data_IF_586455308178
#
_entry.id   IF_586455308178
#
_cell.length_a   1.000
_cell.length_b   1.000
_cell.length_c   1.000
_cell.angle_alpha   90.00
_cell.angle_beta   90.00
_cell.angle_gamma   90.00
#
_symmetry.space_group_name_H-M   'P 1'
#
loop_
_entity.id
_entity.type
_entity.pdbx_description
1 polymer ?
#
# COMPACT_ATOMS: atom_id res chain seq x y z
N UNK A 1 -33.50 -37.72 52.10
CA UNK A 1 -32.67 -38.38 50.86
C UNK A 1 -32.62 -37.32 50.08
N UNK A 2 -31.71 -36.00 50.70
CA UNK A 2 -30.67 -35.02 50.04
C UNK A 2 -29.43 -35.24 50.53
N UNK A 3 -28.56 -36.42 51.06
CA UNK A 3 -27.36 -36.36 52.16
C UNK A 3 -26.57 -37.43 51.19
N UNK A 4 -27.07 -38.23 50.42
CA UNK A 4 -26.48 -39.21 49.83
C UNK A 4 -25.81 -38.55 48.02
N UNK A 5 -26.45 -38.16 47.44
CA UNK A 5 -25.85 -37.22 46.27
C UNK A 5 -24.78 -36.51 46.53
N UNK A 6 -24.69 -35.60 47.24
CA UNK A 6 -23.47 -34.80 47.60
C UNK A 6 -22.20 -35.39 47.90
N UNK A 7 -22.32 -36.89 48.47
CA UNK A 7 -20.89 -37.51 48.96
C UNK A 7 -20.30 -38.05 47.60
N UNK A 8 -21.22 -39.07 46.65
CA UNK A 8 -20.60 -39.07 45.24
C UNK A 8 -20.48 -38.10 44.05
N UNK A 9 -20.38 -37.58 44.23
CA UNK A 9 -19.91 -36.02 43.17
C UNK A 9 -18.54 -35.75 43.59
N UNK A 10 -18.69 -35.35 45.33
CA UNK A 10 -16.54 -34.78 45.40
C UNK A 10 -16.04 -36.44 45.08
N UNK A 11 -16.18 -37.66 45.88
CA UNK A 11 -15.37 -38.66 45.15
C UNK A 11 -14.55 -38.68 43.98
N UNK A 12 -16.11 -38.33 43.10
CA UNK A 12 -15.26 -38.43 41.25
C UNK A 12 -14.65 -37.49 41.03
N UNK A 13 -15.23 -36.00 41.61
CA UNK A 13 -14.20 -35.23 40.80
C UNK A 13 -12.61 -35.07 41.59
N UNK A 14 -12.43 -35.48 43.22
CA UNK A 14 -11.16 -35.39 43.40
C UNK A 14 -10.47 -36.44 42.83
N UNK A 15 -10.96 -37.55 41.86
CA UNK A 15 -10.29 -38.41 41.20
C UNK A 15 -9.68 -38.15 40.00
N UNK A 16 -10.74 -37.25 39.36
CA UNK A 16 -10.75 -36.64 37.84
C UNK A 16 -9.00 -35.64 38.36
N UNK A 17 -9.38 -34.66 38.80
CA UNK A 17 -8.68 -33.45 39.40
C UNK A 17 -7.15 -34.16 39.64
N UNK A 18 -6.96 -35.41 40.18
CA UNK A 18 -5.76 -35.60 40.99
C UNK A 18 -4.99 -36.86 39.14
N UNK A 19 -5.56 -37.12 38.72
CA UNK A 19 -5.58 -37.60 37.16
C UNK A 19 -5.29 -36.57 36.27
N UNK A 20 -5.81 -35.49 35.87
CA UNK A 20 -5.60 -34.35 35.73
C UNK A 20 -4.13 -33.35 36.10
N UNK A 21 -4.04 -33.39 37.39
CA UNK A 21 -2.77 -33.11 37.74
C UNK A 21 -1.24 -33.74 37.71
N UNK A 22 -1.44 -35.03 37.61
CA UNK A 22 -0.64 -35.75 37.52
C UNK A 22 -0.16 -35.85 35.57
N UNK A 23 -1.37 -35.85 35.18
CA UNK A 23 -0.85 -35.47 33.08
C UNK A 23 -0.35 -33.98 33.29
N UNK A 24 -1.03 -33.15 33.40
CA UNK A 24 -0.30 -31.95 33.46
C UNK A 24 1.53 -31.93 34.13
N UNK A 25 1.60 -32.57 35.42
CA UNK A 25 2.95 -32.64 35.93
C UNK A 25 3.71 -33.74 34.63
N UNK A 26 3.32 -34.50 33.70
CA UNK A 26 4.17 -35.38 33.03
C UNK A 26 4.49 -34.43 31.30
N UNK A 27 3.55 -33.67 31.45
CA UNK A 27 3.62 -32.64 29.89
C UNK A 27 4.77 -31.63 30.56
N UNK A 28 4.73 -31.06 31.76
CA UNK A 28 5.77 -30.15 31.63
C UNK A 28 7.09 -30.76 32.01
N UNK A 29 7.64 -31.67 32.13
CA UNK A 29 8.85 -32.67 31.79
C UNK A 29 9.41 -33.13 30.59
N UNK A 30 8.54 -32.94 29.44
CA UNK A 30 8.99 -33.00 28.24
C UNK A 30 9.01 -31.53 27.13
N UNK A 31 9.15 -30.14 27.85
CA UNK A 31 9.33 -28.75 27.23
C UNK A 31 10.79 -28.42 27.43
N UNK A 32 11.46 -29.70 28.02
CA UNK A 32 13.22 -29.11 28.00
C UNK A 32 13.93 -29.33 26.78
N UNK A 33 13.40 -28.53 25.56
CA UNK A 33 13.70 -29.41 24.05
C UNK A 33 14.45 -27.86 23.67
N UNK A 34 15.47 -27.25 24.26
CA UNK A 34 16.76 -26.52 23.45
C UNK A 34 15.90 -24.61 23.57
N UNK A 35 15.77 -24.56 24.39
CA UNK A 35 15.65 -23.13 24.70
C UNK A 35 17.05 -22.33 24.52
N UNK A 36 17.17 -21.81 23.56
CA UNK A 36 18.12 -20.75 23.04
C UNK A 36 18.28 -20.33 24.05
N UNK A 37 19.16 -19.34 25.22
CA UNK A 37 19.16 -18.51 26.13
C UNK A 37 18.44 -17.12 25.51
N UNK A 38 17.46 -16.45 25.89
CA UNK A 38 17.53 -15.15 25.37
C UNK A 38 18.10 -14.05 25.71
N UNK A 39 18.61 -13.30 24.98
CA UNK A 39 19.70 -12.28 25.21
C UNK A 39 19.03 -11.05 25.74
N UNK A 40 17.33 -11.17 26.16
CA UNK A 40 16.66 -10.23 26.33
C UNK A 40 16.50 -10.36 28.10
N UNK A 41 16.45 -9.04 28.78
CA UNK A 41 16.53 -8.65 29.84
C UNK A 41 15.49 -7.51 30.28
N UNK A 42 14.12 -7.95 31.09
CA UNK A 42 13.22 -6.52 31.34
C UNK A 42 13.96 -5.57 32.28
N UNK A 43 14.58 -6.09 32.94
CA UNK A 43 15.89 -5.44 33.96
C UNK A 43 16.53 -4.79 33.35
N UNK A 44 17.32 -4.74 32.07
CA UNK A 44 17.63 -4.46 31.40
C UNK A 44 17.83 -4.03 29.64
N UNK A 45 16.42 -3.34 29.61
CA UNK A 45 16.26 -2.87 28.37
C UNK A 45 16.98 -2.89 26.83
N UNK A 46 17.08 -3.37 26.36
CA UNK A 46 17.50 -3.16 24.69
C UNK A 46 17.01 -1.76 23.91
N UNK A 47 17.15 -0.90 23.61
CA UNK A 47 16.66 0.01 22.45
C UNK A 47 16.81 -0.59 21.47
N UNK A 48 15.61 -0.23 20.54
CA UNK A 48 16.16 0.14 18.93
C UNK A 48 15.67 0.81 18.60
N UNK A 49 16.05 1.91 17.63
CA UNK A 49 15.94 3.52 16.95
C UNK A 49 14.96 2.63 15.83
N UNK A 50 14.04 3.64 15.47
CA UNK A 50 13.63 3.57 14.52
C UNK A 50 12.80 4.76 13.56
N UNK A 51 13.10 4.74 12.01
CA UNK A 51 12.48 5.60 11.10
C UNK A 51 11.38 5.08 10.31
N UNK A 52 10.19 5.02 10.25
CA UNK A 52 9.11 5.33 9.61
C UNK A 52 8.60 6.16 8.54
N UNK A 53 7.65 6.24 7.69
CA UNK A 53 7.04 6.87 6.89
C UNK A 53 5.70 6.87 6.80
N UNK A 54 5.27 7.04 7.92
CA UNK A 54 3.41 6.52 8.75
C UNK A 54 3.56 7.55 8.98
N UNK A 55 3.03 8.80 8.12
CA UNK A 55 2.36 9.76 8.60
C UNK A 55 3.12 10.90 9.08
N UNK A 56 2.99 12.25 8.62
CA UNK A 56 3.66 13.49 9.04
C UNK A 56 2.20 14.23 10.10
N UNK A 57 1.56 13.30 10.28
CA UNK A 57 0.45 13.47 10.98
C UNK A 57 0.52 13.32 12.61
N UNK A 58 0.11 14.27 13.47
CA UNK A 58 0.34 14.19 14.86
C UNK A 58 0.22 12.73 15.81
N UNK A 59 -1.08 12.36 14.80
CA UNK A 59 -0.91 10.91 15.49
C UNK A 59 -0.90 9.80 15.10
N UNK A 60 0.30 9.47 14.32
CA UNK A 60 0.61 8.70 13.29
C UNK A 60 0.27 7.29 13.91
N UNK A 61 0.01 6.42 13.20
CA UNK A 61 -1.11 4.52 13.70
C UNK A 61 0.44 4.33 14.18
N UNK A 62 1.31 4.30 13.21
CA UNK A 62 2.93 3.25 13.75
C UNK A 62 3.35 3.99 15.09
N UNK A 63 3.19 5.65 15.28
CA UNK A 63 3.71 5.58 16.99
C UNK A 63 2.96 5.35 17.74
N UNK A 64 1.54 5.14 17.64
CA UNK A 64 0.55 4.41 18.35
C UNK A 64 0.95 3.15 18.32
N UNK A 65 1.30 2.61 17.53
CA UNK A 65 1.43 1.03 17.98
C UNK A 65 2.65 0.67 18.40
N UNK A 66 3.80 1.36 18.55
CA UNK A 66 5.24 1.66 19.04
C UNK A 66 5.06 2.08 20.53
N UNK A 67 3.98 3.06 21.06
CA UNK A 67 3.60 2.96 22.08
C UNK A 67 2.93 2.17 23.04
N UNK A 68 1.62 1.17 22.17
CA UNK A 68 1.17 -0.11 22.48
C UNK A 68 2.18 -1.07 23.10
N UNK A 69 3.33 -1.59 22.02
CA UNK A 69 4.16 -2.24 22.03
C UNK A 69 5.35 -2.08 23.07
N UNK A 70 5.91 -0.77 23.67
CA UNK A 70 6.82 -0.34 24.72
C UNK A 70 5.89 -0.19 25.70
N UNK A 71 4.88 -0.40 26.04
CA UNK A 71 3.67 -0.46 27.27
C UNK A 71 3.71 -2.04 27.83
N UNK A 72 3.52 -2.76 26.80
CA UNK A 72 3.08 -3.64 26.43
C UNK A 72 3.85 -5.04 26.22
N UNK A 73 4.25 -6.00 25.20
CA UNK A 73 5.68 -6.59 24.74
C UNK A 73 6.57 -6.70 25.07
N UNK A 74 6.80 -5.20 24.77
CA UNK A 74 8.13 -4.52 25.03
C UNK A 74 8.94 -4.47 26.32
N UNK A 75 7.95 -4.26 27.50
CA UNK A 75 8.13 -4.31 28.69
C UNK A 75 8.62 -5.58 29.61
N UNK A 76 6.89 -6.27 28.90
CA UNK A 76 7.97 -8.00 29.62
C UNK A 76 8.61 -8.58 29.25
N UNK A 77 9.20 -8.11 27.86
CA UNK A 77 10.52 -9.11 26.84
C UNK A 77 11.77 -8.05 27.32
N UNK A 78 11.93 -6.71 27.93
CA UNK A 78 12.69 -5.68 27.93
C UNK A 78 13.05 -5.19 26.84
N UNK A 79 12.08 -4.56 25.88
CA UNK A 79 12.75 -4.02 24.80
C UNK A 79 12.04 -2.74 24.35
N UNK A 80 12.73 -2.00 24.14
CA UNK A 80 12.07 0.07 23.83
C UNK A 80 12.36 0.30 22.52
N UNK A 81 11.21 0.60 21.25
CA UNK A 81 11.21 0.84 20.64
C UNK A 81 11.13 2.75 20.63
N UNK A 82 12.43 3.24 20.03
CA UNK A 82 12.31 4.75 20.10
C UNK A 82 12.23 5.23 18.90
N UNK A 83 11.31 5.67 18.01
CA UNK A 83 11.18 6.54 16.75
C UNK A 83 12.07 7.69 16.64
N UNK A 84 12.99 7.75 16.15
CA UNK A 84 14.37 8.35 15.99
C UNK A 84 13.89 9.93 14.59
N UNK A 85 12.78 9.28 13.91
CA UNK A 85 12.80 10.09 12.53
C UNK A 85 11.58 9.40 12.42
N UNK A 86 10.66 10.82 11.35
CA UNK A 86 9.20 10.21 11.10
C UNK A 86 9.61 10.80 10.31
N UNK A 87 9.27 10.03 8.63
CA UNK A 87 9.75 11.14 7.25
C UNK A 87 8.58 10.45 6.02
N UNK A 88 9.05 10.53 4.86
CA UNK A 88 7.84 9.87 3.97
C UNK A 88 8.85 9.11 2.90
N UNK A 89 7.97 8.17 2.07
CA UNK A 89 8.66 7.00 1.25
C UNK A 89 9.64 8.18 0.25
N UNK A 90 8.87 9.35 0.10
CA UNK A 90 10.28 9.46 -1.37
C UNK A 90 11.44 10.23 -0.34
N UNK A 91 11.58 10.51 0.43
CA UNK A 91 12.52 10.60 1.07
C UNK A 91 13.48 10.03 2.39
N UNK A 92 12.92 8.98 2.19
CA UNK A 92 13.97 8.08 3.53
C UNK A 92 15.10 7.31 2.44
N UNK A 93 14.89 7.04 1.43
CA UNK A 93 15.91 6.30 0.51
C UNK A 93 16.94 7.31 0.69
N UNK A 94 17.40 8.95 0.59
CA UNK A 94 18.45 9.88 0.55
C UNK A 94 18.42 9.86 2.54
N UNK A 95 17.77 9.58 2.50
CA UNK A 95 18.28 9.82 4.29
C UNK A 95 18.97 8.59 4.21
N UNK A 96 18.73 7.44 4.47
CA UNK A 96 19.69 6.18 4.39
C UNK A 96 20.62 5.90 3.88
N UNK A 97 20.77 6.68 2.71
CA UNK A 97 21.96 7.00 1.71
C UNK A 97 22.93 7.96 2.42
N UNK A 98 22.74 9.40 2.78
CA UNK A 98 23.50 9.61 4.07
C UNK A 98 23.82 9.24 5.15
N UNK A 99 23.01 8.44 5.78
CA UNK A 99 23.25 7.67 6.73
C UNK A 99 24.61 6.52 6.33
N UNK A 100 24.40 5.96 5.09
CA UNK A 100 25.45 4.55 5.15
C UNK A 100 26.74 5.42 4.57
N UNK A 101 26.63 6.62 4.09
CA UNK A 101 27.86 7.21 3.37
C UNK A 101 28.38 8.01 4.58
N UNK A 102 27.99 8.00 5.88
CA UNK A 102 28.40 8.80 7.31
C UNK A 102 28.70 10.31 6.95
N UNK A 103 27.70 10.54 6.18
CA UNK A 103 27.64 12.20 5.58
C UNK A 103 27.75 13.34 7.08
N UNK A 104 28.47 14.23 6.72
CA UNK A 104 28.58 15.41 7.76
C UNK A 104 27.09 15.69 7.87
N UNK A 105 26.76 15.76 9.21
CA UNK A 105 25.17 16.07 10.18
C UNK A 105 24.21 14.83 9.38
N UNK A 106 24.46 13.95 9.05
CA UNK A 106 23.36 12.34 8.99
C UNK A 106 23.52 11.97 9.83
N UNK A 107 21.58 11.12 10.74
CA UNK A 107 22.07 10.65 11.92
C UNK A 107 22.09 9.38 11.55
N UNK A 108 22.40 8.52 12.84
CA UNK A 108 23.13 7.13 12.66
C UNK A 108 22.15 6.15 11.92
N UNK A 109 22.08 5.06 11.12
CA UNK A 109 21.21 4.11 10.53
C UNK A 109 20.19 3.43 11.64
N UNK A 110 19.20 3.26 11.48
CA UNK A 110 18.45 3.25 12.70
C UNK A 110 18.46 1.62 12.61
N UNK A 111 17.89 0.53 13.64
CA UNK A 111 18.10 -0.57 13.91
C UNK A 111 16.47 -1.10 13.05
N UNK A 112 15.57 -0.08 13.01
CA UNK A 112 14.83 -0.49 12.10
C UNK A 112 13.88 0.31 10.96
N UNK A 113 13.93 -0.31 10.15
CA UNK A 113 13.32 1.54 9.58
C UNK A 113 12.12 0.68 8.33
N UNK A 114 10.80 1.85 7.87
CA UNK A 114 9.88 0.82 7.11
C UNK A 114 10.31 1.71 5.91
N UNK A 115 10.00 0.83 4.89
CA UNK A 115 10.36 1.31 3.62
C UNK A 115 10.45 0.55 2.11
N UNK A 116 10.22 0.64 1.31
CA UNK A 116 9.98 -0.03 0.08
C UNK A 116 11.47 -1.10 -0.49
N UNK A 117 11.04 -2.15 -1.13
CA UNK A 117 11.98 -3.18 -1.48
C UNK A 117 13.26 -2.31 -1.65
N UNK A 118 13.32 -1.24 -2.83
CA UNK A 118 14.80 -0.66 -3.15
C UNK A 118 15.46 0.07 -2.19
N UNK A 119 14.58 0.70 -1.27
CA UNK A 119 15.30 0.81 -0.03
C UNK A 119 16.19 -0.20 0.63
N UNK A 120 15.63 -1.20 1.01
CA UNK A 120 16.42 -2.25 1.20
C UNK A 120 17.78 -2.87 0.19
N UNK A 121 17.34 -2.52 -0.93
CA UNK A 121 18.42 -2.79 -2.01
C UNK A 121 19.71 -2.00 -1.70
N UNK A 122 19.46 -0.37 -1.35
CA UNK A 122 20.52 0.74 -0.69
C UNK A 122 21.42 -0.19 0.13
N UNK A 123 20.84 -0.71 1.49
CA UNK A 123 21.06 -0.86 2.42
C UNK A 123 22.49 -2.57 2.23
N UNK A 124 22.24 -3.09 0.99
CA UNK A 124 22.29 -4.42 0.73
C UNK A 124 22.07 -5.54 1.93
N UNK A 125 22.22 -6.78 0.91
CA UNK A 125 21.50 -8.12 2.08
C UNK A 125 22.83 -8.37 2.88
N UNK A 126 23.85 -7.88 3.18
CA UNK A 126 25.08 -7.97 4.02
C UNK A 126 24.97 -7.17 5.31
N UNK A 127 23.98 -6.32 5.49
CA UNK A 127 23.73 -5.12 6.20
C UNK A 127 22.40 -5.59 6.21
N UNK A 128 21.17 -6.11 6.21
CA UNK A 128 20.23 -6.39 6.13
C UNK A 128 19.57 -7.97 7.52
N UNK A 129 18.81 -7.74 8.17
CA UNK A 129 18.40 -9.05 8.63
C UNK A 129 17.44 -9.78 7.96
N UNK A 130 17.36 -11.31 7.83
CA UNK A 130 16.68 -11.98 6.83
C UNK A 130 15.67 -12.65 7.63
N UNK A 131 14.33 -11.87 7.23
CA UNK A 131 13.44 -12.71 7.61
C UNK A 131 12.91 -14.04 7.69
N UNK A 132 13.35 -14.47 6.66
CA UNK A 132 13.19 -16.13 6.62
C UNK A 132 13.81 -16.61 7.92
N UNK A 133 14.96 -16.32 8.33
CA UNK A 133 15.55 -16.93 9.05
C UNK A 133 15.15 -16.40 10.74
N UNK A 134 13.82 -15.54 10.74
CA UNK A 134 13.27 -14.73 12.17
C UNK A 134 11.87 -15.60 12.21
N UNK A 135 11.19 -16.02 11.09
CA UNK A 135 9.65 -16.50 10.96
C UNK A 135 10.14 -17.87 10.33
N UNK A 136 9.32 -18.98 11.07
CA UNK A 136 9.20 -20.20 10.93
C UNK A 136 8.40 -20.28 9.31
N UNK A 137 8.67 -21.03 8.56
CA UNK A 137 7.78 -21.73 7.32
C UNK A 137 6.59 -21.64 7.34
N UNK A 138 5.74 -21.74 8.40
CA UNK A 138 4.77 -21.69 8.88
C UNK A 138 4.26 -20.31 8.57
N UNK A 139 4.62 -19.50 9.37
CA UNK A 139 4.13 -18.12 9.21
C UNK A 139 4.58 -17.18 7.97
N UNK A 140 5.68 -17.49 7.44
CA UNK A 140 5.85 -16.93 6.78
C UNK A 140 4.97 -17.69 5.46
N UNK A 141 4.43 -18.72 4.76
CA UNK A 141 3.49 -19.58 4.31
C UNK A 141 1.91 -18.32 4.44
N UNK A 142 1.80 -18.12 5.87
CA UNK A 142 0.38 -17.06 6.09
C UNK A 142 0.21 -15.92 5.55
N UNK A 143 1.93 -15.08 5.17
CA UNK A 143 1.72 -14.12 4.40
C UNK A 143 1.17 -14.37 3.02
N UNK A 144 0.39 -12.96 2.23
CA UNK A 144 -0.15 -13.18 1.05
C UNK A 144 1.28 -13.18 -0.05
N UNK A 145 1.58 -14.16 -1.07
CA UNK A 145 2.49 -14.54 -1.79
C UNK A 145 3.12 -13.74 -2.00
N UNK A 146 2.35 -13.02 -3.22
CA UNK A 146 2.60 -11.76 -3.93
C UNK A 146 3.65 -10.70 -3.35
N UNK A 147 2.90 -10.46 -1.92
CA UNK A 147 3.31 -9.61 -0.94
C UNK A 147 5.07 -9.76 -0.69
N UNK A 148 5.09 -11.00 -0.39
CA UNK A 148 6.21 -11.86 -0.15
C UNK A 148 7.41 -11.44 -1.43
N UNK A 149 6.61 -11.55 -2.26
CA UNK A 149 8.07 -11.43 -4.08
C UNK A 149 8.35 -10.31 -3.45
N UNK A 150 7.46 -9.57 -3.54
CA UNK A 150 7.94 -7.58 -3.74
C UNK A 150 9.03 -7.43 -2.73
N UNK A 151 9.03 -8.16 -1.29
CA UNK A 151 9.97 -8.01 -0.45
C UNK A 151 11.05 -8.49 -0.46
N UNK A 152 11.45 -9.22 -1.72
CA UNK A 152 12.85 -10.12 -2.03
C UNK A 152 14.02 -9.42 -2.42
N UNK A 153 15.16 -9.56 -1.84
CA UNK A 153 16.15 -9.33 -2.29
C UNK A 153 17.55 -10.81 -2.11
N UNK A 154 17.42 -10.97 -3.67
CA UNK A 154 18.55 -12.71 -4.19
C UNK A 154 17.81 -13.54 -3.22
N UNK A 155 16.37 -13.86 -3.38
CA UNK A 155 15.60 -15.04 -3.21
C UNK A 155 15.50 -14.80 -1.51
N UNK A 156 15.67 -13.62 -0.55
CA UNK A 156 15.86 -13.75 0.94
C UNK A 156 14.62 -12.47 1.01
N UNK A 157 13.86 -12.69 2.06
CA UNK A 157 13.08 -11.51 2.57
C UNK A 157 13.79 -10.60 3.36
N UNK A 158 14.01 -9.32 2.73
CA UNK A 158 14.40 -8.26 3.44
C UNK A 158 13.80 -7.33 4.33
N UNK A 159 12.31 -7.00 3.27
CA UNK A 159 11.69 -6.06 3.76
C UNK A 159 10.40 -7.15 3.74
N UNK A 160 9.87 -6.89 4.83
CA UNK A 160 8.65 -7.82 5.37
C UNK A 160 7.46 -7.13 5.33
N UNK A 161 6.22 -8.07 4.45
CA UNK A 161 5.17 -6.94 4.26
C UNK A 161 4.57 -6.68 5.73
N UNK A 162 4.09 -5.08 5.69
CA UNK A 162 3.67 -4.66 6.64
C UNK A 162 2.32 -3.83 6.31
N UNK A 163 2.11 -3.01 5.36
CA UNK A 163 0.97 -2.55 5.16
C UNK A 163 1.56 -2.56 3.57
N UNK A 164 0.31 -2.60 2.42
CA UNK A 164 0.03 -3.36 1.16
C UNK A 164 -1.11 -2.11 0.82
N UNK A 165 -0.46 -1.34 -0.39
CA UNK A 165 -1.76 -0.57 -0.85
C UNK A 165 -1.80 -1.23 -2.54
N UNK A 166 -3.07 -0.29 -2.98
CA UNK A 166 -3.73 -0.82 -4.76
C UNK A 166 -3.74 0.65 -5.28
N UNK A 167 -4.41 0.67 -6.08
CA UNK A 167 -4.68 1.89 -7.08
C UNK A 167 -5.98 1.51 -6.83
N UNK A 168 -7.14 2.83 -6.62
CA UNK A 168 -8.27 2.63 -7.03
C UNK A 168 -8.85 3.74 -6.84
N UNK A 169 -10.35 3.57 -7.80
CA UNK A 169 -10.93 5.22 -7.69
C UNK A 169 -11.67 5.72 -6.78
N UNK A 170 -11.35 6.86 -6.14
CA UNK A 170 -12.10 7.40 -4.88
C UNK A 170 -13.56 8.61 -5.65
N UNK A 171 -14.38 8.09 -5.82
CA UNK A 171 -15.49 9.14 -6.36
C UNK A 171 -15.77 9.75 -5.14
N UNK A 172 -16.80 10.82 -5.95
CA UNK A 172 -17.23 12.04 -5.36
C UNK A 172 -18.80 11.59 -5.59
N UNK A 173 -19.49 10.56 -4.32
CA UNK A 173 -20.84 10.36 -4.57
C UNK A 173 -21.60 11.28 -4.89
N UNK A 174 -21.56 12.72 -4.22
CA UNK A 174 -22.80 13.68 -4.05
C UNK A 174 -22.28 14.14 -5.57
N UNK A 175 -21.22 14.23 -6.00
CA UNK A 175 -21.47 15.02 -7.61
C UNK A 175 -22.16 14.02 -8.83
N UNK A 176 -21.47 11.98 -8.31
CA UNK A 176 -22.03 11.34 -9.60
C UNK A 176 -23.57 11.42 -9.24
N UNK A 177 -24.14 11.14 -7.95
CA UNK A 177 -25.23 11.02 -7.85
C UNK A 177 -25.70 12.06 -9.19
N UNK A 178 -25.94 13.48 -9.35
CA UNK A 178 -26.36 14.61 -9.79
C UNK A 178 -25.92 14.36 -11.39
N UNK A 179 -24.92 13.83 -11.88
CA UNK A 179 -24.14 13.43 -13.17
C UNK A 179 -25.18 12.34 -13.77
N UNK A 180 -25.54 10.96 -12.83
CA UNK A 180 -25.98 9.92 -12.76
C UNK A 180 -27.81 10.11 -13.58
N UNK A 181 -27.78 10.94 -12.48
CA UNK A 181 -29.58 11.51 -12.55
C UNK A 181 -30.08 11.82 -14.44
N UNK A 182 -28.72 13.14 -14.36
CA UNK A 182 -29.02 13.66 -15.94
C UNK A 182 -28.56 13.14 -17.26
N UNK A 183 -27.49 11.88 -16.84
CA UNK A 183 -27.10 11.58 -17.77
C UNK A 183 -27.31 9.85 -18.07
N UNK A 184 -27.93 9.28 -16.81
CA UNK A 184 -28.48 7.79 -16.83
C UNK A 184 -26.83 6.17 -16.72
N UNK A 185 -25.45 7.29 -16.78
CA UNK A 185 -24.42 6.50 -16.35
C UNK A 185 -24.36 5.84 -14.96
N UNK A 186 -23.96 4.79 -14.68
CA UNK A 186 -23.96 4.06 -13.84
C UNK A 186 -22.69 3.60 -12.86
N UNK A 187 -22.29 2.81 -11.76
CA UNK A 187 -21.08 2.49 -11.30
C UNK A 187 -20.60 1.46 -12.46
N UNK A 188 -21.76 0.56 -12.97
CA UNK A 188 -20.94 -0.30 -13.55
C UNK A 188 -20.55 0.13 -15.15
N UNK A 189 -20.46 1.29 -15.47
CA UNK A 189 -20.12 1.88 -16.54
C UNK A 189 -18.55 2.40 -16.34
N UNK A 190 -18.09 1.91 -15.16
CA UNK A 190 -16.42 2.18 -14.82
C UNK A 190 -15.95 0.97 -14.44
N UNK A 191 -16.07 -0.85 -15.19
CA UNK A 191 -15.34 -1.71 -14.97
C UNK A 191 -14.50 -1.92 -15.84
N UNK A 192 -14.42 -1.32 -16.96
CA UNK A 192 -13.62 -1.54 -17.75
C UNK A 192 -12.47 0.42 -18.32
N UNK A 193 -11.57 0.07 -18.82
CA UNK A 193 -11.08 1.65 -19.24
C UNK A 193 -11.62 2.05 -20.40
N UNK A 194 -12.01 1.51 -21.16
CA UNK A 194 -12.99 1.48 -22.57
C UNK A 194 -14.23 2.14 -22.03
N UNK A 195 -14.77 1.99 -21.00
CA UNK A 195 -15.97 2.08 -20.27
C UNK A 195 -15.93 3.79 -20.04
N UNK A 196 -14.66 3.14 -19.32
CA UNK A 196 -14.22 4.83 -18.42
C UNK A 196 -13.75 6.26 -19.51
N UNK A 197 -13.69 5.47 -20.64
CA UNK A 197 -13.13 6.79 -21.24
C UNK A 197 -14.73 7.17 -22.17
N UNK A 198 -15.55 6.53 -22.20
CA UNK A 198 -16.55 6.87 -22.80
C UNK A 198 -17.40 7.77 -21.90
N UNK A 199 -17.46 7.34 -20.59
CA UNK A 199 -17.63 8.46 -19.96
C UNK A 199 -17.36 9.39 -19.36
N UNK A 200 -15.74 9.17 -19.36
CA UNK A 200 -14.83 10.79 -19.67
C UNK A 200 -15.37 11.63 -20.75
N UNK A 201 -15.70 11.14 -21.59
CA UNK A 201 -16.49 11.68 -22.70
C UNK A 201 -17.54 12.90 -21.94
N UNK A 202 -18.62 11.90 -21.92
CA UNK A 202 -20.34 12.21 -21.42
C UNK A 202 -19.89 13.20 -20.10
N UNK A 203 -18.76 13.34 -19.32
CA UNK A 203 -19.16 14.23 -18.47
C UNK A 203 -18.66 15.70 -18.54
N UNK A 204 -17.38 15.05 -19.57
CA UNK A 204 -16.55 16.32 -19.72
C UNK A 204 -17.48 17.68 -20.48
N UNK A 205 -18.53 16.74 -21.38
CA UNK A 205 -20.09 17.42 -22.10
C UNK A 205 -20.54 18.08 -20.74
N UNK A 206 -20.79 17.03 -19.74
CA UNK A 206 -22.10 17.66 -18.86
C UNK A 206 -21.47 18.81 -18.12
N UNK A 207 -20.25 18.85 -17.77
CA UNK A 207 -19.33 19.49 -16.33
C UNK A 207 -18.79 20.62 -16.60
N UNK A 208 -19.13 21.21 -18.92
CA UNK A 208 -18.92 22.71 -19.26
C UNK A 208 -17.19 22.31 -19.16
N UNK A 209 -16.37 20.86 -19.54
CA UNK A 209 -15.07 20.75 -19.73
C UNK A 209 -14.89 20.45 -18.34
N UNK A 210 -14.68 19.96 -17.26
CA UNK A 210 -14.30 19.47 -16.44
C UNK A 210 -13.63 17.85 -16.84
N UNK A 211 -12.13 17.77 -16.26
CA UNK A 211 -12.25 16.42 -16.43
C UNK A 211 -12.66 15.07 -15.55
N UNK A 212 -13.19 14.01 -15.99
CA UNK A 212 -13.84 12.50 -15.61
C UNK A 212 -13.16 12.56 -14.65
N UNK A 213 -11.56 12.10 -14.24
CA UNK A 213 -11.09 11.21 -13.45
C UNK A 213 -9.28 12.26 -13.51
N UNK A 214 -8.65 12.43 -12.45
CA UNK A 214 -6.79 13.05 -12.22
C UNK A 214 -6.69 11.72 -11.61
N UNK A 215 -5.11 11.78 -12.25
CA UNK A 215 -4.56 10.67 -11.97
C UNK A 215 -3.28 10.68 -10.35
N UNK A 216 -2.80 10.61 -9.80
CA UNK A 216 -1.90 10.77 -8.90
C UNK A 216 -0.60 10.56 -9.57
N UNK A 217 -0.53 9.37 -10.86
CA UNK A 217 -0.10 8.68 -11.50
C UNK A 217 0.12 7.61 -12.75
N UNK A 218 -0.28 9.06 -13.88
CA UNK A 218 -0.83 7.80 -15.03
C UNK A 218 -0.34 6.68 -15.52
N UNK A 219 1.24 6.40 -15.17
CA UNK A 219 1.88 5.67 -16.30
C UNK A 219 1.87 4.03 -15.38
N UNK A 220 1.35 4.22 -13.92
CA UNK A 220 1.02 3.21 -13.49
C UNK A 220 0.42 2.24 -14.35
N UNK A 221 -0.83 3.34 -14.84
CA UNK A 221 -1.94 2.71 -15.97
C UNK A 221 -1.94 2.64 -16.91
N UNK A 222 -0.58 3.08 -17.74
CA UNK A 222 0.07 2.48 -18.56
C UNK A 222 0.52 1.67 -18.79
N UNK A 223 1.68 1.53 -17.93
CA UNK A 223 1.95 -0.15 -17.60
C UNK A 223 1.36 -1.23 -17.00
N UNK A 224 0.11 -1.14 -16.55
CA UNK A 224 -0.60 -1.99 -16.13
C UNK A 224 -1.45 -2.16 -17.47
N UNK A 225 -2.06 -1.68 -18.58
CA UNK A 225 -2.65 -1.61 -19.60
C UNK A 225 -1.88 -2.71 -20.27
N UNK A 226 -0.55 -2.04 -20.92
CA UNK A 226 0.49 -2.73 -21.56
C UNK A 226 0.91 -4.21 -21.49
N UNK A 227 0.83 -4.41 -19.68
CA UNK A 227 0.83 -6.19 -19.81
C UNK A 227 -0.52 -6.34 -20.08
N UNK A 228 -1.50 -6.08 -19.60
CA UNK A 228 -2.67 -6.69 -20.54
C UNK A 228 -2.72 -6.96 -21.76
N UNK A 229 -2.16 -6.25 -22.45
CA UNK A 229 -2.44 -6.05 -24.18
C UNK A 229 -1.20 -7.35 -24.37
N UNK A 230 -0.13 -7.51 -23.28
CA UNK A 230 0.55 -8.67 -23.61
C UNK A 230 2.07 -8.60 -23.19
N UNK A 231 2.78 -7.18 -23.60
CA UNK A 231 3.99 -6.40 -23.40
C UNK A 231 4.37 -7.73 -22.41
N UNK A 232 6.07 -7.64 -22.78
CA UNK A 232 7.15 -8.45 -22.32
C UNK A 232 8.36 -7.76 -22.70
N UNK A 233 8.29 -7.02 -22.98
CA UNK A 233 9.86 -6.09 -23.38
C UNK A 233 9.34 -4.44 -22.88
N UNK A 234 8.28 -4.53 -22.00
CA UNK A 234 7.94 -2.92 -22.05
C UNK A 234 9.65 -1.92 -21.33
N UNK A 235 9.85 -2.54 -20.47
CA UNK A 235 11.40 -1.82 -20.06
C UNK A 235 12.65 -2.87 -20.65
N UNK A 236 13.78 -2.07 -21.18
CA UNK A 236 14.88 -1.63 -21.08
C UNK A 236 15.55 -2.70 -19.91
N UNK A 237 17.36 -2.77 -20.44
CA UNK A 237 17.70 -3.75 -19.58
C UNK A 237 18.48 -2.77 -18.21
N UNK A 238 18.31 -1.69 -18.42
CA UNK A 238 18.37 -0.46 -17.59
C UNK A 238 17.37 -0.01 -16.62
N UNK A 239 16.47 -0.95 -17.04
CA UNK A 239 14.81 -0.65 -16.44
C UNK A 239 13.65 0.92 -17.36
N UNK A 240 14.01 1.87 -17.73
CA UNK A 240 13.24 2.24 -18.38
C UNK A 240 12.44 1.79 -19.79
N UNK A 241 11.64 2.99 -19.65
CA UNK A 241 10.86 2.31 -20.85
C UNK A 241 11.28 2.18 -22.51
N UNK A 242 10.93 0.88 -22.61
CA UNK A 242 11.40 0.19 -24.10
C UNK A 242 10.18 1.02 -25.23
N UNK A 243 10.75 2.09 -25.58
CA UNK A 243 9.93 2.64 -26.98
C UNK A 243 9.40 2.32 -27.85
N UNK A 244 10.32 0.83 -28.21
CA UNK A 244 9.97 0.03 -29.27
C UNK A 244 8.89 -1.09 -29.35
N UNK A 245 8.41 -1.01 -28.04
CA UNK A 245 7.49 -2.09 -27.30
C UNK A 245 6.09 -1.69 -28.27
N UNK A 246 5.50 -2.48 -28.99
CA UNK A 246 4.07 -2.35 -29.43
C UNK A 246 3.06 -1.73 -28.43
N UNK A 247 2.90 -2.90 -27.84
CA UNK A 247 1.90 -3.16 -26.81
C UNK A 247 2.04 -1.84 -25.48
N UNK A 248 3.07 -0.90 -25.50
CA UNK A 248 3.46 -0.26 -24.28
C UNK A 248 2.71 1.12 -25.58
N UNK A 249 3.47 1.30 -26.89
CA UNK A 249 2.96 2.30 -27.56
C UNK A 249 1.43 2.63 -27.50
N UNK A 250 0.70 1.25 -27.76
CA UNK A 250 -1.03 0.99 -27.66
C UNK A 250 -1.19 1.51 -26.26
N UNK A 251 -0.56 1.39 -25.20
CA UNK A 251 -1.09 1.18 -23.94
C UNK A 251 -0.82 3.06 -23.98
N UNK A 252 0.37 3.34 -24.04
CA UNK A 252 0.74 5.14 -23.50
C UNK A 252 0.18 5.90 -24.87
N UNK A 253 -0.38 5.45 -25.85
CA UNK A 253 -1.56 6.16 -26.72
C UNK A 253 -3.07 6.09 -26.13
N UNK A 254 -3.45 5.01 -25.62
CA UNK A 254 -5.18 4.87 -25.03
C UNK A 254 -4.63 5.70 -24.05
N UNK A 255 -4.01 5.83 -23.11
CA UNK A 255 -3.98 7.09 -21.96
C UNK A 255 -4.06 8.37 -22.13
N UNK A 256 -2.56 8.90 -23.23
CA UNK A 256 -2.18 9.94 -23.35
C UNK A 256 -3.65 10.73 -24.50
N UNK A 257 -4.20 10.48 -25.38
CA UNK A 257 -5.41 10.73 -26.24
C UNK A 257 -6.68 11.50 -25.17
N UNK A 258 -7.58 10.65 -24.23
CA UNK A 258 -8.10 11.31 -23.37
C UNK A 258 -7.24 12.79 -22.20
N UNK A 259 -6.37 12.70 -22.05
CA UNK A 259 -5.23 13.55 -21.51
C UNK A 259 -5.47 14.51 -22.45
N UNK A 260 -4.86 14.35 -23.53
CA UNK A 260 -5.08 15.52 -24.15
C UNK A 260 -5.87 16.31 -24.85
N UNK A 261 -7.31 15.50 -24.72
CA UNK A 261 -8.69 16.24 -24.89
C UNK A 261 -8.70 16.98 -23.68
N UNK A 262 -7.99 16.55 -22.45
CA UNK A 262 -9.20 16.99 -20.74
C UNK A 262 -10.29 16.41 -20.14
N UNK A 263 -10.15 15.29 -21.16
CA UNK A 263 -11.30 14.58 -20.63
C UNK A 263 -10.82 14.00 -19.45
N UNK A 264 -9.62 13.36 -19.43
CA UNK A 264 -8.81 12.91 -17.90
C UNK A 264 -7.53 14.02 -17.57
N UNK A 265 -6.87 14.19 -16.62
CA UNK A 265 -5.94 15.00 -16.00
C UNK A 265 -4.85 14.39 -15.33
N UNK A 266 -3.41 14.47 -15.17
CA UNK A 266 -2.58 14.74 -14.19
C UNK A 266 -2.35 15.20 -13.00
N UNK A 267 -2.65 14.74 -11.84
CA UNK A 267 -2.41 15.75 -10.91
C UNK A 267 -1.10 16.90 -10.39
N UNK A 268 -1.28 17.96 -10.18
CA UNK A 268 0.03 18.52 -9.18
C UNK A 268 0.17 18.58 -8.19
N UNK A 269 -0.23 17.30 -7.54
CA UNK A 269 0.10 17.20 -6.15
C UNK A 269 -0.67 15.63 -5.68
N UNK A 270 -1.76 15.54 -5.21
CA UNK A 270 -2.52 14.22 -5.04
C UNK A 270 -4.07 14.53 -5.48
N UNK A 271 -4.38 13.13 -6.68
CA UNK A 271 -5.91 13.65 -7.01
C UNK A 271 -6.82 13.67 -5.84
N UNK A 272 -6.95 13.25 -4.54
CA UNK A 272 -7.91 14.06 -3.50
C UNK A 272 -7.86 15.28 -3.64
N UNK A 273 -6.71 15.80 -3.93
CA UNK A 273 -7.01 17.45 -3.72
C UNK A 273 -8.19 18.35 -4.72
N UNK A 274 -8.28 17.37 -6.30
CA UNK A 274 -8.66 18.17 -7.24
C UNK A 274 -10.56 17.45 -6.57
N UNK A 275 -10.94 15.95 -6.02
CA UNK A 275 -11.35 15.36 -5.51
C UNK A 275 -12.35 16.10 -5.05
N UNK A 276 -11.63 16.86 -4.08
CA UNK A 276 -12.42 17.90 -2.68
C UNK A 276 -12.43 18.79 -3.12
N UNK A 277 -11.76 19.81 -3.83
CA UNK A 277 -12.32 20.92 -4.33
C UNK A 277 -13.69 20.70 -5.93
N UNK A 278 -13.63 19.70 -6.19
CA UNK A 278 -14.72 19.64 -6.96
C UNK A 278 -14.07 19.74 -8.80
N UNK A 279 -12.63 19.87 -8.70
CA UNK A 279 -12.24 19.77 -10.01
C UNK A 279 -12.17 18.89 -11.18
N UNK A 280 -12.59 17.46 -10.30
CA UNK A 280 -12.58 16.18 -11.23
C UNK A 280 -13.54 15.37 -9.95
N UNK A 281 -14.57 14.40 -11.01
CA UNK A 281 -15.28 13.51 -10.31
C UNK A 281 -14.56 12.34 -9.63
N UNK A 282 -13.55 11.86 -10.15
CA UNK A 282 -12.85 11.03 -9.58
C UNK A 282 -11.38 11.12 -9.24
N UNK A 283 -10.99 10.84 -7.84
CA UNK A 283 -9.41 10.74 -7.83
C UNK A 283 -8.90 9.14 -7.99
N UNK A 284 -8.03 8.77 -9.06
CA UNK A 284 -6.95 7.78 -9.40
C UNK A 284 -5.73 7.70 -8.37
N UNK A 285 -5.86 6.80 -7.33
CA UNK A 285 -4.55 7.48 -6.29
C UNK A 285 -4.62 5.91 -5.98
N UNK A 286 -3.37 5.60 -4.87
CA UNK A 286 -3.31 4.79 -4.13
C UNK A 286 -4.34 4.47 -2.76
N UNK A 287 -5.07 3.10 -2.16
CA UNK A 287 -5.34 3.18 -1.66
C UNK A 287 -6.09 3.78 -0.39
N UNK A 288 -4.50 4.42 0.04
CA UNK A 288 -3.95 4.93 0.96
C UNK A 288 -4.09 6.62 0.98
N UNK A 289 -4.36 6.91 -0.02
CA UNK A 289 -4.83 8.17 -0.15
C UNK A 289 -6.51 8.53 0.54
N UNK A 290 -7.49 7.55 1.31
CA UNK A 290 -8.14 7.76 1.90
C UNK A 290 -7.88 8.07 2.91
N UNK A 291 -7.03 8.37 3.83
CA UNK A 291 -6.53 9.24 4.81
C UNK A 291 -6.48 10.70 4.64
N UNK A 292 -6.70 11.22 3.65
CA UNK A 292 -6.34 12.45 3.22
C UNK A 292 -7.56 12.98 2.11
N UNK A 293 -8.39 12.06 2.55
CA UNK A 293 -10.11 12.77 1.95
C UNK A 293 -10.82 13.12 2.60
N UNK A 294 -11.47 14.17 2.40
CA UNK A 294 -12.10 15.46 3.75
C UNK A 294 -14.04 14.99 3.57
N UNK A 295 -14.29 14.86 4.25
CA UNK A 295 -15.69 14.21 3.69
C UNK A 295 -16.52 15.66 2.65
N UNK A 296 -15.88 16.80 3.24
CA UNK A 296 -16.58 17.68 2.58
C UNK A 296 -15.73 18.18 1.30
N UNK A 297 -16.62 18.17 0.06
CA UNK A 297 -15.88 19.15 -1.27
C UNK A 297 -16.21 20.97 -0.85
N UNK A 298 -15.03 21.67 -1.64
CA UNK A 298 -15.20 22.79 -1.34
C UNK A 298 -14.46 23.51 -2.30
N UNK A 299 -15.96 24.50 -2.91
CA UNK A 299 -15.46 24.55 -5.03
C UNK A 299 -14.64 25.85 -4.85
N UNK A 300 -14.34 26.36 -6.06
CA UNK A 300 -13.85 27.64 -5.70
C UNK A 300 -14.73 28.90 -5.91
N UNK A 301 -15.61 28.62 -5.18
CA UNK A 301 -16.59 29.88 -5.25
C UNK A 301 -16.90 29.92 -3.57
N UNK A 302 -16.20 28.89 -2.74
CA UNK A 302 -16.45 28.91 -1.47
C UNK A 302 -17.78 28.22 -1.03
N UNK A 303 -18.91 27.50 -1.37
CA UNK A 303 -20.05 26.61 -1.40
C UNK A 303 -18.87 25.11 -1.02
N UNK A 304 -19.79 24.68 -0.52
CA UNK A 304 -19.19 23.36 0.25
C UNK A 304 -20.86 22.12 -0.11
N UNK A 305 -20.33 20.97 -0.33
CA UNK A 305 -21.57 20.06 0.17
C UNK A 305 -20.74 18.49 0.95
N UNK A 306 -21.36 17.81 0.99
CA UNK A 306 -21.08 16.47 1.78
C UNK A 306 -19.75 15.90 0.32
N UNK A 307 -18.85 15.16 0.68
CA UNK A 307 -18.02 14.36 -0.49
C UNK A 307 -19.18 12.83 -0.71
N UNK A 308 -19.28 12.23 0.28
CA UNK A 308 -19.94 10.88 0.04
C UNK A 308 -18.86 9.99 -0.43
N UNK A 309 -18.23 9.93 -0.43
CA UNK A 309 -17.09 8.95 -0.88
C UNK A 309 -17.27 7.77 -1.23
N UNK A 310 -17.40 7.37 -2.58
CA UNK A 310 -17.27 6.07 -3.03
C UNK A 310 -15.48 5.43 -3.68
N UNK A 311 -15.59 4.39 -3.22
CA UNK A 311 -14.15 3.52 -3.63
C UNK A 311 -14.70 2.50 -4.55
N UNK A 312 -14.28 2.53 -5.91
CA UNK A 312 -14.55 1.71 -6.68
C UNK A 312 -13.08 0.81 -6.52
N UNK A 313 -13.31 -0.37 -7.66
CA UNK A 313 -12.24 -1.36 -8.11
C UNK A 313 -11.61 -0.20 -9.20
N UNK A 314 -10.11 -0.79 -9.73
CA UNK A 314 -9.10 -0.12 -10.26
C UNK A 314 -9.96 -0.62 -11.93
N UNK A 315 -10.01 -0.01 -12.90
CA UNK A 315 -10.41 -0.26 -14.00
C UNK A 315 -9.76 -1.49 -14.94
N UNK A 316 -10.22 -2.79 -15.25
CA UNK A 316 -9.48 -3.76 -15.82
C UNK A 316 -9.56 -3.58 -16.91
N UNK A 317 -8.43 -3.78 -18.21
CA UNK A 317 -7.95 -3.31 -19.15
C UNK A 317 -8.62 -3.94 -20.34
N UNK A 318 -9.79 -5.07 -20.16
CA UNK A 318 -10.99 -6.00 -20.51
C UNK A 318 -11.41 -6.87 -19.48
N UNK A 319 -12.29 -7.92 -20.28
CA UNK A 319 -13.20 -9.08 -19.44
C UNK A 319 -11.97 -9.85 -18.70
N UNK A 320 -11.34 -10.35 -19.35
CA UNK A 320 -10.30 -10.92 -19.35
C UNK A 320 -8.87 -10.77 -17.96
N UNK A 321 -8.83 -9.56 -18.09
CA UNK A 321 -7.58 -8.55 -17.92
C UNK A 321 -7.91 -7.95 -16.72
N UNK A 322 -8.00 -8.15 -15.39
CA UNK A 322 -8.47 -7.77 -14.22
C UNK A 322 -6.60 -7.75 -13.23
N UNK A 323 -6.15 -6.61 -14.11
CA UNK A 323 -4.71 -6.20 -13.07
C UNK A 323 -4.94 -5.46 -11.70
N UNK A 324 -4.48 -5.67 -10.61
CA UNK A 324 -4.17 -4.53 -9.44
C UNK A 324 -2.58 -4.27 -9.25
N UNK A 325 -1.55 -3.00 -9.63
CA UNK A 325 -0.57 -2.87 -8.56
C UNK A 325 -0.59 -3.07 -7.24
N UNK A 326 0.16 -2.88 -6.93
CA UNK A 326 0.46 -3.61 -4.92
C UNK A 326 1.92 -2.77 -4.83
N UNK A 327 1.78 -1.56 -4.12
CA UNK A 327 2.49 -0.71 -3.13
C UNK A 327 2.69 -1.21 -2.24
N UNK A 328 2.92 0.06 -1.30
CA UNK A 328 3.44 0.24 0.47
C UNK A 328 4.68 -0.12 0.75
N UNK A 329 4.92 0.14 2.03
CA UNK A 329 6.02 -0.30 2.70
C UNK A 329 6.36 -1.30 3.57
N UNK A 330 7.23 -1.98 3.91
CA UNK A 330 7.51 -3.10 4.72
C UNK A 330 8.52 -2.59 6.17
N UNK A 331 8.80 -3.79 6.89
CA UNK A 331 9.70 -3.50 7.97
C UNK A 331 11.00 -4.39 7.04
N UNK A 332 11.93 -3.08 7.45
CA UNK A 332 13.19 -3.56 7.13
C UNK A 332 13.94 -3.56 8.72
N UNK A 333 15.29 -4.48 9.19
CA UNK A 333 16.08 -4.24 9.98
C UNK A 333 17.40 -4.53 9.59
N UNK A 334 18.28 -2.97 10.34
CA UNK A 334 19.53 -3.28 9.90
C UNK A 334 20.50 -3.99 11.04
N UNK A 335 21.46 -4.90 10.58
CA UNK A 335 21.84 -5.69 11.00
C UNK A 335 23.08 -5.42 11.93
N UNK A 336 22.91 -5.72 13.42
CA UNK A 336 23.65 -4.98 14.24
C UNK A 336 24.25 -6.08 15.34
N UNK A 337 23.95 -5.82 16.66
CA UNK A 337 23.91 -7.47 17.69
C UNK A 337 22.95 -7.92 17.73
N UNK A 338 23.28 -9.61 17.78
CA UNK A 338 22.21 -11.01 18.27
C UNK A 338 21.28 -10.10 19.21
N UNK A 339 21.28 -9.56 20.34
CA UNK A 339 20.37 -8.95 21.34
C UNK A 339 19.27 -8.01 20.97
N UNK A 340 19.91 -7.04 19.43
CA UNK A 340 18.99 -6.31 18.81
C UNK A 340 18.22 -6.75 17.61
N UNK A 341 18.96 -7.75 17.25
CA UNK A 341 18.38 -8.65 15.97
C UNK A 341 17.49 -9.67 16.95
N UNK A 342 16.95 -10.10 18.04
CA UNK A 342 16.16 -10.66 18.73
C UNK A 342 14.89 -9.90 19.04
N UNK A 343 15.51 -8.89 19.16
CA UNK A 343 14.18 -7.70 19.79
C UNK A 343 13.53 -7.23 18.59
N UNK A 344 14.20 -6.78 17.32
CA UNK A 344 13.62 -6.72 15.72
C UNK A 344 12.34 -7.80 16.00
N UNK A 345 13.06 -9.02 16.25
CA UNK A 345 11.97 -10.38 15.73
C UNK A 345 10.85 -10.47 16.89
N UNK A 346 10.96 -9.85 18.09
CA UNK A 346 9.60 -10.01 18.87
C UNK A 346 8.97 -8.87 17.73
N UNK A 347 9.54 -7.25 17.83
CA UNK A 347 8.85 -6.69 17.46
C UNK A 347 8.03 -7.23 16.30
N UNK A 348 8.58 -7.43 14.95
CA UNK A 348 8.12 -8.08 14.00
C UNK A 348 7.05 -8.78 14.18
N UNK A 349 6.86 -9.72 14.51
CA UNK A 349 5.77 -10.87 15.03
C UNK A 349 4.65 -9.76 15.52
N UNK A 350 4.77 -9.38 16.75
CA UNK A 350 4.09 -8.62 17.08
C UNK A 350 3.27 -7.51 16.30
N UNK A 351 3.96 -7.20 15.48
CA UNK A 351 3.12 -6.07 14.33
C UNK A 351 2.28 -7.00 13.57
N UNK A 352 2.96 -7.96 12.88
CA UNK A 352 1.94 -9.13 11.70
C UNK A 352 1.13 -9.79 12.52
N UNK A 353 1.04 -9.49 14.11
CA UNK A 353 -0.08 -10.58 14.26
C UNK A 353 -1.65 -9.92 13.53
N UNK A 354 -2.34 -11.34 13.26
CA UNK A 354 -3.27 -10.78 12.03
C UNK A 354 -4.58 -9.68 12.91
N UNK A 355 -4.83 -9.80 14.07
CA UNK A 355 -6.10 -8.77 14.40
C UNK A 355 -5.38 -7.14 14.44
N UNK A 356 -4.61 -7.52 14.80
CA UNK A 356 -3.48 -6.44 14.77
C UNK A 356 -2.78 -5.57 13.77
N UNK A 357 -2.28 -6.12 12.82
CA UNK A 357 -2.89 -5.92 11.21
C UNK A 357 -3.83 -5.39 10.82
N UNK A 358 -4.59 -5.79 10.96
CA UNK A 358 -5.96 -5.42 10.65
C UNK A 358 -6.28 -4.63 11.35
N UNK A 359 -6.34 -3.90 12.27
CA UNK A 359 -6.69 -3.03 13.04
C UNK A 359 -5.75 -1.62 12.96
N UNK A 360 -4.27 -1.78 12.18
CA UNK A 360 -3.25 -0.90 12.14
C UNK A 360 -3.85 -0.22 10.44
N UNK A 361 -3.98 -1.53 9.50
CA UNK A 361 -4.25 -0.79 8.54
C UNK A 361 -5.07 -0.14 7.78
N UNK A 362 -6.72 -0.34 8.29
CA UNK A 362 -7.67 0.59 8.24
C UNK A 362 -7.72 1.27 8.89
N UNK A 363 -7.15 1.96 9.43
CA UNK A 363 -6.83 3.38 9.77
C UNK A 363 -5.88 4.39 8.53
N UNK A 364 -5.70 3.49 7.70
CA UNK A 364 -4.90 4.19 6.64
C UNK A 364 -5.35 3.63 4.82
N UNK A 365 -6.36 3.10 5.09
CA UNK A 365 -6.83 2.68 3.74
C UNK A 365 -5.79 1.61 3.36
N UNK A 366 -5.06 1.13 3.80
CA UNK A 366 -3.93 -0.27 3.58
C UNK A 366 -4.94 -1.51 3.68
N UNK A 367 -3.92 -2.50 2.75
CA UNK A 367 -4.52 -4.00 2.79
C UNK A 367 -3.87 -4.34 3.72
N UNK A 368 -4.42 -5.66 4.64
CA UNK A 368 -3.75 -6.23 5.54
C UNK A 368 -2.38 -7.29 4.56
N UNK A 369 -1.42 -7.63 5.55
CA UNK A 369 -0.39 -8.61 4.71
C UNK A 369 -0.09 -10.17 4.64
N UNK A 370 -1.38 -10.51 5.47
CA UNK A 370 -1.69 -12.20 6.06
C UNK A 370 -2.87 -12.92 5.41
N UNK A 371 -3.08 -14.27 4.86
CA UNK A 371 -4.14 -14.99 4.61
C UNK A 371 -5.02 -14.81 5.64
N UNK A 372 -4.77 -14.99 6.80
CA UNK A 372 -5.87 -15.04 7.84
C UNK A 372 -6.06 -13.44 8.34
N UNK A 373 -5.35 -12.74 8.53
CA UNK A 373 -5.62 -11.34 8.39
C UNK A 373 -6.83 -10.54 7.18
N UNK A 374 -6.23 -10.90 5.88
CA UNK A 374 -7.59 -10.47 4.92
C UNK A 374 -9.26 -11.52 5.14
N UNK A 375 -8.79 -12.48 5.71
CA UNK A 375 -9.91 -13.77 6.30
C UNK A 375 -10.95 -13.10 7.16
N UNK A 376 -10.19 -12.39 8.25
CA UNK A 376 -10.92 -11.39 9.36
C UNK A 376 -11.27 -9.77 8.63
N UNK A 377 -10.69 -9.46 7.93
CA UNK A 377 -11.27 -7.88 6.86
C UNK A 377 -12.73 -8.30 6.69
N UNK A 378 -12.97 -10.07 5.93
CA UNK A 378 -14.10 -10.15 5.48
C UNK A 378 -15.26 -9.94 6.38
N UNK A 379 -14.81 -10.37 7.61
CA UNK A 379 -16.00 -10.13 8.72
C UNK A 379 -15.98 -8.80 9.44
N UNK A 380 -15.22 -7.96 9.01
CA UNK A 380 -15.46 -6.51 9.74
C UNK A 380 -16.51 -5.81 9.24
N UNK A 381 -17.08 -5.03 10.07
CA UNK A 381 -18.23 -4.28 9.97
C UNK A 381 -18.09 -2.77 10.06
N UNK A 382 -17.79 -1.91 9.59
CA UNK A 382 -17.62 -0.54 9.48
C UNK A 382 -18.69 0.50 9.93
N UNK A 383 -18.71 1.20 10.57
CA UNK A 383 -19.68 2.07 10.95
C UNK A 383 -19.90 3.38 9.62
N UNK A 384 -19.13 3.43 9.67
CA UNK A 384 -18.81 4.55 8.51
C UNK A 384 -19.15 4.05 6.98
N UNK A 385 -19.76 4.38 5.96
CA UNK A 385 -20.05 3.96 4.68
C UNK A 385 -18.93 3.87 3.39
N UNK A 386 -17.80 5.01 3.78
CA UNK A 386 -16.98 4.91 3.43
C UNK A 386 -15.82 4.22 3.57
N UNK A 387 -15.79 3.93 4.53
CA UNK A 387 -14.59 3.06 5.00
C UNK A 387 -15.18 1.48 4.34
N UNK A 388 -16.27 1.41 4.91
CA UNK A 388 -17.06 -0.31 3.99
C UNK A 388 -16.75 0.03 2.99
N UNK A 389 -17.24 1.07 1.65
CA UNK A 389 -16.78 1.18 0.68
C UNK A 389 -15.21 0.46 0.47
N UNK A 390 -14.55 1.51 0.91
CA UNK A 390 -13.15 0.87 0.06
C UNK A 390 -12.55 -0.63 0.73
N UNK A 391 -13.28 -1.29 2.12
CA UNK A 391 -12.88 -2.27 2.16
C UNK A 391 -13.82 -3.85 1.56
N UNK A 392 -14.84 -3.17 0.88
CA UNK A 392 -15.16 -4.05 0.12
C UNK A 392 -14.58 -4.20 -1.49
N UNK A 393 -14.33 -2.87 -1.65
CA UNK A 393 -13.62 -2.90 -2.83
C UNK A 393 -12.06 -3.20 -2.91
N UNK A 394 -11.17 -3.04 -1.70
CA UNK A 394 -9.70 -3.98 -1.97
C UNK A 394 -9.97 -5.63 -1.60
N UNK A 395 -11.02 -6.01 -1.05
CA UNK A 395 -11.31 -7.19 -0.55
C UNK A 395 -11.62 -7.75 -1.95
N UNK A 396 -12.55 -7.49 -3.03
CA UNK A 396 -13.37 -7.77 -4.26
C UNK A 396 -11.56 -7.96 -4.99
N UNK A 397 -10.68 -6.76 -5.32
CA UNK A 397 -9.94 -6.83 -6.06
C UNK A 397 -8.71 -7.47 -5.71
N UNK A 398 -8.64 -8.03 -4.07
CA UNK A 398 -7.85 -9.40 -3.57
C UNK A 398 -8.13 -10.42 -4.30
N UNK A 399 -9.68 -10.76 -4.34
CA UNK A 399 -10.20 -12.07 -4.89
C UNK A 399 -10.40 -12.46 -6.37
N UNK A 400 -10.55 -11.09 -7.16
CA UNK A 400 -10.52 -11.36 -8.51
C UNK A 400 -9.50 -11.04 -9.40
N UNK A 401 -8.69 -9.85 -9.10
CA UNK A 401 -7.71 -9.45 -10.20
C UNK A 401 -6.21 -9.97 -9.54
N UNK A 402 -5.18 -10.04 -10.70
CA UNK A 402 -4.31 -10.57 -10.93
C UNK A 402 -3.11 -9.73 -10.06
N UNK A 403 -2.36 -9.69 -9.12
CA UNK A 403 -1.61 -8.94 -8.13
C UNK A 403 -0.36 -8.53 -9.14
N UNK A 404 0.26 -7.22 -9.53
CA UNK A 404 1.73 -6.97 -11.04
C UNK A 404 2.55 -6.29 -9.96
N UNK A 405 3.74 -6.45 -9.44
CA UNK A 405 4.87 -6.25 -8.83
C UNK A 405 5.84 -5.45 -9.64
N UNK A 406 5.97 -3.92 -9.35
CA UNK A 406 6.90 -3.49 -10.70
C UNK A 406 8.57 -3.69 -9.81
N UNK A 407 9.39 -4.21 -9.86
CA UNK A 407 10.70 -3.81 -9.56
C UNK A 407 11.79 -2.80 -10.03
N UNK A 408 11.55 -1.33 -9.72
CA UNK A 408 12.38 -0.40 -10.12
C UNK A 408 13.36 -0.04 -9.08
N UNK A 409 14.53 0.52 -9.74
CA UNK A 409 15.50 1.15 -8.83
C UNK A 409 14.97 2.67 -8.50
N UNK A 410 15.62 3.06 -7.40
CA UNK A 410 15.32 4.53 -7.09
C UNK A 410 15.83 5.26 -7.82
N UNK A 411 16.74 5.11 -9.01
CA UNK A 411 17.21 6.01 -10.44
C UNK A 411 16.36 6.30 -11.55
N UNK A 412 15.44 4.84 -12.00
CA UNK A 412 14.57 5.10 -12.72
C UNK A 412 13.24 5.45 -12.30
N UNK A 413 12.78 5.03 -10.39
CA UNK A 413 11.94 6.30 -10.21
C UNK A 413 11.78 7.35 -10.46
N UNK A 414 13.11 7.84 -9.88
CA UNK A 414 12.93 9.25 -10.19
C UNK A 414 13.28 9.90 -11.54
N UNK A 415 13.61 9.12 -12.72
CA UNK A 415 13.34 9.27 -13.87
C UNK A 415 12.00 9.20 -14.32
N UNK A 416 11.20 8.45 -13.80
CA UNK A 416 10.22 8.43 -14.04
C UNK A 416 8.81 9.20 -13.24
N UNK A 417 9.37 10.06 -12.28
CA UNK A 417 8.60 11.12 -11.61
C UNK A 417 9.31 12.29 -12.70
N UNK A 418 10.24 12.43 -12.68
CA UNK A 418 10.88 13.90 -13.45
C UNK A 418 9.73 13.99 -14.99
N UNK A 419 9.93 12.54 -15.49
CA UNK A 419 9.05 12.22 -16.91
C UNK A 419 7.68 12.99 -16.70
N UNK A 420 6.92 12.13 -15.72
CA UNK A 420 5.23 12.46 -15.23
C UNK A 420 5.16 13.90 -15.33
N UNK A 421 6.34 15.00 -14.60
CA UNK A 421 5.89 15.74 -14.31
C UNK A 421 5.89 16.69 -15.50
N UNK A 422 6.85 16.13 -16.36
CA UNK A 422 6.98 16.77 -18.18
C UNK A 422 5.54 16.63 -18.75
N UNK A 423 4.59 15.37 -18.50
CA UNK A 423 3.65 15.42 -19.34
C UNK A 423 2.49 16.54 -18.28
N UNK A 424 2.44 16.13 -17.55
CA UNK A 424 1.45 16.89 -16.52
C UNK A 424 1.85 18.59 -16.60
N UNK A 425 2.93 19.14 -17.13
CA UNK A 425 3.24 20.65 -17.56
C UNK A 425 3.07 20.97 -19.08
N UNK A 426 3.13 20.11 -20.07
CA UNK A 426 2.60 19.96 -21.42
C UNK A 426 1.11 19.79 -21.82
N UNK A 427 0.48 19.25 -20.39
CA UNK A 427 -1.14 18.86 -20.79
C UNK A 427 -1.77 20.10 -21.54
N UNK A 428 -1.97 21.05 -20.13
CA UNK A 428 -2.75 22.25 -20.74
C UNK A 428 -1.96 23.10 -22.44
N UNK A 429 -1.08 23.17 -22.71
CA UNK A 429 -0.65 23.28 -24.13
C UNK A 429 -1.10 22.63 -24.96
N UNK A 430 -1.04 20.89 -24.88
CA UNK A 430 -1.31 19.91 -25.71
C UNK A 430 -3.25 20.25 -26.24
N UNK A 431 -3.75 20.51 -25.16
CA UNK A 431 -4.70 20.70 -25.25
C UNK A 431 -5.40 22.18 -26.15
N UNK A 432 -4.92 22.76 -25.90
CA UNK A 432 -5.05 24.06 -26.41
C UNK A 432 -4.71 23.82 -27.97
N UNK A 433 -3.53 23.09 -28.27
CA UNK A 433 -3.17 22.69 -29.54
C UNK A 433 -4.22 21.89 -30.49
N UNK A 434 -4.56 21.02 -29.28
CA UNK A 434 -5.36 20.16 -30.00
C UNK A 434 -7.24 20.63 -30.43
N UNK A 435 -6.75 21.26 -29.49
CA UNK A 435 -8.82 22.10 -29.83
C UNK A 435 -8.50 23.18 -31.01
N UNK A 436 -7.40 23.66 -31.41
CA UNK A 436 -7.03 24.43 -32.65
C UNK A 436 -7.28 23.58 -34.17
N UNK A 437 -7.09 22.24 -33.52
CA UNK A 437 -7.33 21.51 -34.91
C UNK A 437 -5.88 21.01 -35.37
N UNK A 438 -4.76 20.52 -34.26
CA UNK A 438 -3.59 20.26 -34.75
C UNK A 438 -3.71 18.81 -34.16
N UNK A 439 -2.75 18.09 -35.16
CA UNK A 439 -3.31 16.46 -35.49
C UNK A 439 -2.87 15.47 -34.20
N UNK A 440 -3.75 14.96 -33.43
CA UNK A 440 -3.73 13.95 -32.39
C UNK A 440 -2.32 13.22 -32.37
N UNK A 441 -1.87 12.52 -33.75
CA UNK A 441 -0.69 11.66 -33.65
C UNK A 441 0.70 12.49 -33.49
N UNK A 442 0.72 13.69 -33.67
CA UNK A 442 1.70 14.61 -33.36
C UNK A 442 1.58 14.97 -32.46
N UNK A 443 0.76 15.15 -31.25
CA UNK A 443 1.16 15.59 -29.89
C UNK A 443 1.28 14.26 -29.08
N UNK A 444 0.45 13.10 -29.86
CA UNK A 444 1.13 11.97 -28.90
C UNK A 444 2.35 11.55 -29.39
N UNK A 445 3.21 11.77 -30.45
CA UNK A 445 4.47 11.40 -30.82
C UNK A 445 5.44 12.33 -30.01
N UNK A 446 4.91 14.00 -30.07
CA UNK A 446 5.69 14.52 -28.69
C UNK A 446 5.80 14.45 -27.41
N UNK A 447 4.97 13.65 -27.37
CA UNK A 447 4.44 13.15 -25.28
C UNK A 447 5.97 11.48 -25.27
N UNK A 448 5.71 10.87 -26.90
CA UNK A 448 6.73 9.75 -26.63
C UNK A 448 8.18 10.23 -26.82
N UNK A 449 8.46 11.45 -27.64
CA UNK A 449 9.74 12.21 -28.42
C UNK A 449 10.14 12.00 -26.68
N UNK A 450 9.34 13.04 -25.46
CA UNK A 450 9.99 13.15 -23.93
C UNK A 450 9.81 12.15 -23.55
N UNK A 451 9.39 10.94 -23.70
CA UNK A 451 9.60 9.41 -22.73
C UNK A 451 11.19 9.04 -23.64
N UNK A 452 11.09 9.39 -24.78
CA UNK A 452 12.68 8.75 -24.92
C UNK A 452 13.99 9.50 -24.84
N UNK A 453 13.78 11.53 -24.59
CA UNK A 453 14.61 12.10 -24.27
C UNK A 453 15.36 11.88 -22.70
N UNK A 454 14.61 11.01 -22.10
CA UNK A 454 14.98 10.70 -20.69
C UNK A 454 16.08 9.01 -20.57
N UNK A 455 15.97 8.37 -21.75
CA UNK A 455 16.76 7.28 -22.31
C UNK A 455 18.00 7.20 -21.63
#
# INVERSE_FOLDING_TARGET
>A
QKGWEQRYIKGKFMKKVIKSAVAIALCLSSLYGCSSKTTLDKNNPVTLTMWHVYGEQVNSPMNQLVAEFNETEGKEKGIIINVTKVTNASKIGQELEASLAKEPGADPMPDLYTGHIHNAKQVGLENSVVWNDVFSKKEINNFVDEFLDAGMLEDKLVDLPLSKSTIVFFMNGTQFNKFSNDTQVTLNDFETWNQVFKVAETYYEWSNGKPLCCFDYVLNSVESYAIALGSKHMFNDDGWYNTEDKEFQEAFRTFLEPLIKGHISASDFYSSTQLTTGETLIGVSSSAAYLYLNDIVTYPDNTTEPLNAIALPYPKADKDHALMTQAGVGLCAYKTTDQKQEAASVFAHWLVEPKRNVDFVIQGGYMPVTKKAFKNLKNEKFEDEETQSLYNTLTEMKSDYTVISRDVTYAVSRKAYAFYDQIRKNQPQWKARYESGEDMDILVQEAMDILKSFS
#
